data_IF_237194109665
#
_entry.id   IF_237194109665
#
_cell.length_a   1.000
_cell.length_b   1.000
_cell.length_c   1.000
_cell.angle_alpha   90.00
_cell.angle_beta   90.00
_cell.angle_gamma   90.00
#
_symmetry.space_group_name_H-M   'P 1'
#
loop_
_entity.id
_entity.type
_entity.pdbx_description
1 polymer ?
#
# COMPACT_ATOMS: atom_id res chain seq x y z
N UNK A 1 -1.46 16.28 -17.05
CA UNK A 1 -2.31 15.07 -16.45
C UNK A 1 -1.96 14.97 -14.39
N UNK A 2 -3.16 15.12 -14.05
CA UNK A 2 -2.91 15.19 -12.91
C UNK A 2 -2.58 14.13 -12.24
N UNK A 3 -1.67 13.78 -11.50
CA UNK A 3 -1.20 12.58 -11.07
C UNK A 3 -1.39 12.72 -9.66
N UNK A 4 -2.31 11.16 -9.52
CA UNK A 4 -2.19 10.80 -7.90
C UNK A 4 -1.24 11.02 -6.92
N UNK A 5 -1.39 11.63 -5.78
CA UNK A 5 -0.08 11.57 -4.70
C UNK A 5 -0.77 11.05 -3.55
N UNK A 6 -0.48 9.98 -3.19
CA UNK A 6 -0.16 9.04 -2.07
C UNK A 6 0.87 9.26 -0.88
N UNK A 7 0.76 9.39 0.06
CA UNK A 7 1.76 9.56 1.35
C UNK A 7 1.61 8.65 2.18
N UNK A 8 3.06 7.94 2.26
CA UNK A 8 2.74 6.81 3.15
C UNK A 8 3.68 7.45 3.91
N UNK A 9 2.94 7.25 5.56
CA UNK A 9 3.74 8.27 6.46
C UNK A 9 4.49 7.14 7.26
N UNK A 10 5.76 7.16 7.50
CA UNK A 10 6.69 6.39 8.13
C UNK A 10 6.70 7.08 9.53
N UNK A 11 5.87 7.27 10.08
CA UNK A 11 6.02 7.99 11.27
C UNK A 11 5.20 7.73 12.61
N UNK A 12 5.37 8.00 13.74
CA UNK A 12 4.59 7.52 15.06
C UNK A 12 3.36 8.46 15.74
N UNK A 13 3.29 9.31 15.14
CA UNK A 13 2.29 10.16 15.35
C UNK A 13 1.66 11.20 14.20
N UNK A 14 1.10 9.56 13.35
CA UNK A 14 0.26 9.73 12.31
C UNK A 14 -0.79 10.56 12.64
N UNK A 15 -1.63 9.90 13.56
CA UNK A 15 -2.58 10.64 13.72
C UNK A 15 -3.34 12.20 14.40
N UNK A 16 -1.72 12.74 14.93
CA UNK A 16 -2.06 13.78 15.04
C UNK A 16 -1.61 14.95 14.18
N UNK A 17 -0.75 14.58 12.92
CA UNK A 17 -0.43 14.96 11.99
C UNK A 17 -1.01 14.93 10.43
N UNK A 18 -1.84 14.31 10.62
CA UNK A 18 -2.24 13.96 8.81
C UNK A 18 -2.93 14.96 8.43
N UNK A 19 -3.49 15.89 9.02
CA UNK A 19 -3.97 17.21 8.60
C UNK A 19 -3.16 18.40 7.09
N UNK A 20 -2.10 17.88 8.17
CA UNK A 20 -0.61 18.65 7.24
C UNK A 20 -0.19 17.85 5.89
N UNK A 21 -0.46 16.90 5.78
CA UNK A 21 -0.43 16.30 4.24
C UNK A 21 -1.21 16.96 3.59
N UNK A 22 -2.49 16.57 4.14
CA UNK A 22 -3.98 17.13 3.57
C UNK A 22 -3.76 18.37 2.74
N UNK A 23 -3.52 19.79 3.68
CA UNK A 23 -3.29 20.63 3.28
C UNK A 23 -2.27 21.11 2.12
N UNK A 24 -1.24 19.92 2.49
CA UNK A 24 -0.38 20.35 1.42
C UNK A 24 -0.72 19.45 -0.35
N UNK A 25 -2.04 19.08 0.08
CA UNK A 25 -2.49 18.58 -1.39
C UNK A 25 -2.47 16.90 -1.87
N UNK A 26 -2.20 16.32 -0.87
CA UNK A 26 -2.48 15.02 -1.00
C UNK A 26 -3.53 14.55 -0.82
N UNK A 27 -3.66 13.39 -2.18
CA UNK A 27 -5.19 12.74 -2.49
C UNK A 27 -5.12 11.93 -1.04
N UNK A 28 -4.03 10.96 -1.38
CA UNK A 28 -4.59 9.76 -0.20
C UNK A 28 -3.03 9.82 1.33
N UNK A 29 -3.72 9.40 2.18
CA UNK A 29 -3.00 9.33 3.12
C UNK A 29 -2.64 7.84 3.78
N UNK A 30 -1.54 6.93 3.86
CA UNK A 30 -1.65 6.03 4.22
C UNK A 30 -0.62 5.32 5.80
N UNK A 31 -1.31 5.05 6.63
CA UNK A 31 -1.11 5.11 7.72
C UNK A 31 -0.63 3.37 8.24
N UNK A 32 0.89 3.72 8.94
CA UNK A 32 0.45 2.47 10.32
C UNK A 32 -0.01 1.91 10.65
N UNK A 33 -1.11 0.67 10.71
CA UNK A 33 -1.91 -0.08 11.82
C UNK A 33 -0.97 -0.03 13.12
N UNK A 34 0.50 0.07 13.45
CA UNK A 34 1.22 -0.33 14.32
C UNK A 34 1.04 0.95 14.87
N UNK A 35 0.74 1.92 14.19
CA UNK A 35 1.32 3.39 14.86
C UNK A 35 0.17 4.37 15.30
N UNK A 36 -1.54 4.08 15.26
CA UNK A 36 -2.48 4.88 15.12
C UNK A 36 -3.58 4.14 16.11
N UNK A 37 -3.58 3.85 17.46
CA UNK A 37 -4.57 3.74 18.43
C UNK A 37 -5.88 3.64 17.59
N UNK A 38 -6.77 4.41 17.40
CA UNK A 38 -8.03 4.59 17.18
C UNK A 38 -8.05 4.82 14.95
N UNK A 39 -8.01 3.94 14.35
CA UNK A 39 -7.74 3.43 13.12
C UNK A 39 -9.15 4.46 12.16
N UNK A 40 -10.63 3.81 12.84
CA UNK A 40 -11.44 4.29 12.77
C UNK A 40 -11.84 5.56 12.33
N UNK A 41 -11.14 6.56 13.40
CA UNK A 41 -11.45 7.79 13.39
C UNK A 41 -10.54 8.68 12.82
N UNK A 42 -9.26 8.07 12.55
CA UNK A 42 -8.38 8.49 11.77
C UNK A 42 -8.76 8.56 9.88
N UNK A 43 -9.53 7.35 9.47
CA UNK A 43 -10.17 7.08 8.46
C UNK A 43 -11.34 7.95 8.11
N UNK A 44 -11.81 8.17 9.15
CA UNK A 44 -13.48 9.07 9.49
C UNK A 44 -12.78 10.84 9.15
N UNK A 45 -11.84 11.06 9.73
CA UNK A 45 -11.15 12.58 10.00
C UNK A 45 -10.85 12.38 8.20
N UNK A 46 -9.59 11.43 8.16
CA UNK A 46 -9.04 11.93 6.20
C UNK A 46 -10.68 12.01 5.56
N UNK A 47 -11.53 11.08 5.44
CA UNK A 47 -13.03 10.78 4.67
C UNK A 47 -13.47 12.64 5.05
N UNK A 48 -13.69 13.13 6.36
CA UNK A 48 -13.99 14.04 6.37
C UNK A 48 -13.92 15.48 5.79
N UNK A 49 -12.26 14.94 5.35
CA UNK A 49 -11.27 16.24 5.26
C UNK A 49 -11.35 16.32 3.13
N UNK A 50 -12.05 15.12 2.79
CA UNK A 50 -12.52 14.71 1.10
C UNK A 50 -10.91 13.68 0.43
N UNK A 51 -10.29 13.26 1.64
CA UNK A 51 -8.91 12.83 1.29
C UNK A 51 -9.10 11.51 1.71
N UNK A 52 -8.59 10.09 0.40
CA UNK A 52 -8.62 8.89 1.01
C UNK A 52 -8.17 8.33 1.79
N UNK A 53 -8.39 7.37 2.95
CA UNK A 53 -7.33 6.71 3.81
C UNK A 53 -7.32 5.63 3.34
N UNK A 54 -5.57 4.82 3.74
CA UNK A 54 -4.48 3.97 3.24
C UNK A 54 -4.25 3.33 5.07
N UNK A 55 -4.05 2.19 5.04
CA UNK A 55 -3.97 1.66 6.17
C UNK A 55 -2.52 0.39 6.03
N UNK A 56 -1.34 0.95 5.86
CA UNK A 56 -0.39 -0.23 6.29
C UNK A 56 -0.04 -0.67 7.30
N UNK A 57 0.33 -2.53 6.54
CA UNK A 57 0.92 -3.75 7.44
C UNK A 57 1.92 -4.04 7.33
N UNK A 58 2.93 -4.07 8.21
CA UNK A 58 4.05 -4.29 8.37
C UNK A 58 3.94 -6.18 8.33
N UNK A 59 5.04 -6.75 7.65
CA UNK A 59 5.34 -7.87 7.08
C UNK A 59 5.13 -8.68 8.49
N UNK A 60 5.47 -8.57 9.66
CA UNK A 60 5.20 -9.37 10.91
C UNK A 60 4.15 -8.88 11.71
N UNK A 61 3.05 -7.96 10.77
CA UNK A 61 1.93 -7.58 11.88
C UNK A 61 0.78 -8.56 11.39
N UNK A 62 0.23 -9.40 12.00
CA UNK A 62 -1.26 -10.39 11.42
C UNK A 62 -2.36 -9.01 10.95
N UNK A 63 -2.79 -9.96 9.41
CA UNK A 63 -3.66 -9.58 8.88
C UNK A 63 -5.38 -9.28 9.31
N UNK A 64 -5.47 -9.46 10.79
CA UNK A 64 -6.66 -9.87 11.30
C UNK A 64 -7.13 -8.57 12.07
N UNK A 65 -5.92 -7.54 11.96
CA UNK A 65 -5.91 -6.12 12.69
C UNK A 65 -6.13 -5.54 11.13
N UNK A 66 -6.32 -5.61 9.87
CA UNK A 66 -7.04 -4.52 9.13
C UNK A 66 -8.30 -5.24 8.81
N UNK A 67 -8.72 -6.52 8.62
CA UNK A 67 -9.88 -7.09 8.19
C UNK A 67 -11.15 -6.41 8.78
N UNK A 68 -11.38 -6.03 9.85
CA UNK A 68 -12.56 -5.27 10.16
C UNK A 68 -12.87 -3.65 9.23
N UNK A 69 -11.70 -3.29 8.96
CA UNK A 69 -11.19 -2.05 8.81
C UNK A 69 -11.47 -1.79 7.04
N UNK A 70 -11.85 -3.07 6.55
CA UNK A 70 -11.36 -2.84 4.97
C UNK A 70 -12.92 -2.37 4.41
N UNK A 71 -14.01 -2.18 5.00
CA UNK A 71 -15.15 -1.37 4.30
C UNK A 71 -15.70 -0.23 4.48
N UNK A 72 -13.79 0.75 5.30
CA UNK A 72 -14.17 2.24 5.16
C UNK A 72 -12.80 2.43 4.78
N UNK A 73 -12.06 1.63 4.43
CA UNK A 73 -10.14 1.84 3.81
C UNK A 73 -10.73 2.17 2.10
N UNK A 74 -10.02 2.66 1.47
CA UNK A 74 -9.65 3.13 0.06
C UNK A 74 -8.47 2.07 -0.35
N UNK A 75 -7.67 1.81 0.49
CA UNK A 75 -6.21 1.01 0.04
C UNK A 75 -5.46 0.12 1.56
N UNK A 76 -5.07 -0.73 0.90
CA UNK A 76 -4.28 -1.49 2.42
C UNK A 76 -2.55 -1.80 1.45
N UNK A 77 -2.29 -1.27 2.01
CA UNK A 77 -0.41 -1.83 1.89
C UNK A 77 -0.02 -2.53 2.53
N UNK A 78 0.68 -3.18 2.05
CA UNK A 78 1.25 -4.45 2.72
C UNK A 78 3.00 -4.27 2.56
N UNK A 79 3.60 -4.30 3.81
CA UNK A 79 4.86 -4.01 3.70
C UNK A 79 5.35 -5.47 2.57
N UNK A 80 6.81 -5.80 2.34
CA UNK A 80 7.37 -6.81 1.55
C UNK A 80 8.62 -6.28 1.98
N UNK A 81 9.03 -5.56 3.04
CA UNK A 81 10.25 -5.67 3.43
C UNK A 81 9.90 -4.54 5.23
N UNK A 82 11.15 -4.96 5.93
CA UNK A 82 10.93 -3.88 6.73
C UNK A 82 11.14 -2.26 6.53
N UNK A 83 9.94 -1.54 7.32
CA UNK A 83 10.17 -0.46 6.62
C UNK A 83 11.19 0.72 7.19
N UNK A 84 11.43 1.40 6.44
CA UNK A 84 12.71 2.68 6.91
C UNK A 84 14.22 2.45 6.48
N UNK A 85 13.84 1.27 5.31
CA UNK A 85 15.06 1.34 5.02
C UNK A 85 15.25 1.17 3.43
N UNK A 86 15.63 1.47 2.56
CA UNK A 86 16.10 1.23 1.29
C UNK A 86 16.34 0.32 0.60
N UNK A 87 16.36 -0.85 -0.60
CA UNK A 87 16.93 -1.63 -1.20
C UNK A 87 17.20 -2.96 -0.51
N UNK A 88 16.21 -3.36 0.43
CA UNK A 88 15.93 -4.51 1.15
C UNK A 88 15.77 -5.53 0.31
N UNK A 89 15.77 -6.65 0.61
CA UNK A 89 15.66 -7.90 -0.48
C UNK A 89 14.02 -8.40 -0.17
N UNK A 90 13.19 -8.57 -1.14
CA UNK A 90 11.68 -8.96 -1.42
C UNK A 90 11.51 -9.92 -0.27
N UNK A 91 10.36 -10.39 0.86
CA UNK A 91 10.19 -10.89 1.58
C UNK A 91 8.77 -11.53 0.75
N UNK A 92 9.13 -13.11 0.33
CA UNK A 92 7.76 -13.63 -0.07
C UNK A 92 6.61 -14.28 0.57
N UNK A 93 7.72 -14.09 2.25
CA UNK A 93 6.50 -15.00 3.57
C UNK A 93 5.53 -14.10 3.49
N UNK A 94 5.09 -12.94 2.47
CA UNK A 94 3.73 -11.95 2.98
C UNK A 94 3.15 -12.21 1.91
N UNK A 95 2.99 -13.30 1.17
CA UNK A 95 2.33 -13.63 0.05
C UNK A 95 0.83 -14.58 0.82
N UNK A 96 0.85 -15.25 1.99
CA UNK A 96 -0.25 -15.42 2.81
C UNK A 96 -1.16 -14.60 3.16
N UNK A 97 -0.55 -13.44 3.65
CA UNK A 97 -1.16 -12.05 4.01
C UNK A 97 -2.10 -11.43 2.29
N UNK A 98 -1.44 -10.91 1.46
CA UNK A 98 -1.31 -10.67 0.17
C UNK A 98 -3.34 -11.52 -0.26
N UNK A 99 -2.61 -12.76 -0.04
CA UNK A 99 -3.77 -13.28 -0.62
C UNK A 99 -5.12 -13.76 0.29
N UNK A 100 -5.00 -13.39 1.54
CA UNK A 100 -6.12 -13.25 2.45
C UNK A 100 -6.67 -11.82 2.04
N UNK A 101 -6.25 -11.11 2.18
CA UNK A 101 -6.54 -9.14 1.91
C UNK A 101 -7.31 -9.62 0.73
N UNK A 102 -6.70 -9.80 -0.58
CA UNK A 102 -7.41 -10.05 -1.67
C UNK A 102 -8.87 -11.10 -1.19
N UNK A 103 -8.91 -12.13 -1.24
CA UNK A 103 -10.09 -12.75 -0.76
C UNK A 103 -10.67 -12.52 0.13
N UNK A 104 -10.67 -11.50 0.70
CA UNK A 104 -11.26 -10.03 1.89
C UNK A 104 -12.36 -9.38 1.02
N UNK A 105 -11.26 -8.64 -0.06
CA UNK A 105 -11.27 -7.40 -1.30
C UNK A 105 -12.62 -7.86 -1.65
N UNK A 106 -12.23 -8.93 -2.35
CA UNK A 106 -13.16 -9.71 -3.10
C UNK A 106 -14.89 -10.12 -2.70
N UNK A 107 -14.79 -10.61 -1.54
CA UNK A 107 -15.93 -10.94 -1.05
C UNK A 107 -16.66 -9.78 -0.37
N UNK A 108 -15.77 -8.72 -0.18
CA UNK A 108 -16.51 -7.41 0.62
C UNK A 108 -17.38 -6.66 -1.49
N UNK A 109 -16.34 -6.68 -2.27
CA UNK A 109 -16.92 -6.53 -3.70
C UNK A 109 -18.22 -7.01 -3.98
N UNK A 110 -18.27 -8.38 -3.78
CA UNK A 110 -19.38 -9.31 -4.23
C UNK A 110 -20.73 -8.96 -3.32
N UNK A 111 -20.17 -8.34 -2.31
CA UNK A 111 -21.16 -8.50 -1.67
C UNK A 111 -21.96 -6.57 -1.88
N UNK A 112 -21.19 -5.88 -2.79
CA UNK A 112 -21.88 -4.53 -3.01
C UNK A 112 -21.07 -3.73 -2.31
N UNK A 113 -20.23 -4.14 -1.47
CA UNK A 113 -19.25 -3.34 -0.84
C UNK A 113 -17.99 -2.05 -1.49
N UNK A 114 -17.14 -1.45 -0.77
CA UNK A 114 -16.53 -0.34 -1.31
C UNK A 114 -15.22 -1.36 -2.45
N UNK A 115 -14.57 -0.63 -3.57
CA UNK A 115 -13.26 -1.89 -4.11
C UNK A 115 -12.42 -1.17 -3.36
N UNK A 116 -11.53 -1.18 -2.42
CA UNK A 116 -10.54 -1.25 -1.13
C UNK A 116 -9.11 -2.08 -2.83
N UNK A 117 -8.46 -0.70 -2.36
CA UNK A 117 -6.99 -1.31 -3.40
C UNK A 117 -5.69 -2.12 -2.66
N UNK A 118 -5.34 -2.97 -3.23
CA UNK A 118 -4.24 -3.51 -2.77
C UNK A 118 -3.15 -3.32 -3.03
N UNK A 119 -2.26 -3.08 -2.46
CA UNK A 119 -0.74 -2.07 -2.67
C UNK A 119 0.01 -3.13 -1.89
N UNK A 120 1.56 -3.32 -2.54
CA UNK A 120 2.65 -3.87 -1.95
C UNK A 120 4.09 -2.93 -1.98
N UNK A 121 4.40 -2.51 -1.19
CA UNK A 121 6.04 -1.98 -1.50
C UNK A 121 7.05 -2.84 -0.37
N UNK A 122 7.94 -2.58 -1.08
CA UNK A 122 9.13 -3.57 -0.84
C UNK A 122 10.04 -5.07 -1.45
N UNK A 123 11.31 -4.46 -2.46
CA UNK A 123 12.07 -4.92 -2.72
C UNK A 123 11.50 -5.81 -4.40
N UNK A 124 10.26 -4.98 -5.43
CA UNK A 124 9.86 -4.94 -5.90
C UNK A 124 10.71 -4.71 -7.49
N UNK A 125 10.81 -5.98 -8.24
CA UNK A 125 11.98 -5.63 -9.18
C UNK A 125 11.35 -6.85 -10.71
N UNK A 126 12.06 -6.69 -12.20
CA UNK A 126 11.38 -6.98 -13.12
C UNK A 126 11.14 -8.72 -12.73
N UNK A 127 11.80 -9.39 -12.18
CA UNK A 127 12.30 -10.70 -11.63
C UNK A 127 10.90 -11.59 -10.97
N UNK A 128 10.35 -10.53 -10.10
CA UNK A 128 9.53 -10.82 -9.06
C UNK A 128 7.77 -10.07 -9.21
N UNK A 129 7.61 -9.61 -10.21
CA UNK A 129 6.93 -8.22 -10.77
C UNK A 129 5.07 -9.64 -10.65
N UNK A 130 5.38 -10.63 -12.08
CA UNK A 130 4.53 -11.59 -12.16
C UNK A 130 4.03 -12.30 -11.58
N UNK A 131 5.15 -12.73 -10.29
CA UNK A 131 5.01 -13.32 -9.05
C UNK A 131 3.80 -12.11 -8.01
N UNK A 132 4.17 -11.01 -7.93
CA UNK A 132 3.76 -10.43 -6.90
C UNK A 132 2.09 -9.94 -8.14
N UNK A 133 2.29 -9.92 -9.20
CA UNK A 133 0.70 -9.57 -10.03
C UNK A 133 -0.14 -10.81 -9.82
N UNK A 134 0.56 -12.07 -9.56
CA UNK A 134 -0.49 -13.53 -9.50
C UNK A 134 -1.06 -13.29 -7.98
N UNK A 135 -0.90 -12.66 -7.28
CA UNK A 135 -1.11 -12.97 -5.76
C UNK A 135 -2.29 -11.39 -5.55
N UNK A 136 -2.51 -11.23 -6.77
CA UNK A 136 -3.85 -10.23 -7.07
C UNK A 136 -3.77 -8.94 -6.46
N UNK A 137 -2.10 -8.24 -6.68
CA UNK A 137 -2.26 -6.89 -6.61
C UNK A 137 -2.67 -5.82 -7.17
N UNK A 138 -3.40 -5.00 -7.30
CA UNK A 138 -3.74 -3.53 -7.99
C UNK A 138 -2.68 -2.18 -7.92
N UNK A 139 -1.47 -2.23 -6.61
CA UNK A 139 -0.57 -1.48 -7.10
C UNK A 139 0.59 -1.85 -6.33
N UNK A 140 1.87 -1.81 -7.07
CA UNK A 140 3.09 -2.21 -7.12
C UNK A 140 4.09 -0.84 -6.61
N UNK A 141 4.95 -0.49 -5.55
CA UNK A 141 5.59 0.04 -5.30
C UNK A 141 6.63 -0.11 -5.72
N UNK A 142 7.63 0.74 -6.83
CA UNK A 142 8.77 0.15 -7.84
C UNK A 142 9.88 1.30 -7.20
N UNK A 143 10.61 1.12 -5.94
CA UNK A 143 11.59 2.02 -6.24
C UNK A 143 13.21 2.39 -7.11
N UNK A 144 13.46 0.77 -6.20
CA UNK A 144 15.17 0.67 -7.04
C UNK A 144 15.26 -0.49 -8.10
N UNK A 145 14.01 -0.75 -8.26
CA UNK A 145 13.47 -1.48 -9.62
C UNK A 145 13.69 -0.54 -10.86
N UNK A 146 13.08 0.38 -10.39
CA UNK A 146 13.11 1.50 -11.59
C UNK A 146 14.54 2.79 -11.43
N UNK A 147 14.88 2.72 -10.26
CA UNK A 147 16.01 3.79 -10.39
C UNK A 147 17.41 3.03 -9.36
N UNK A 148 18.09 2.96 -10.95
CA UNK A 148 19.19 2.05 -10.85
C UNK A 148 20.13 2.61 -12.13
N UNK A 149 21.76 1.77 -12.11
CA UNK A 149 22.51 1.99 -13.04
C UNK A 149 22.23 1.07 -14.15
N UNK A 150 21.24 0.66 -13.98
CA UNK A 150 21.02 -0.42 -15.30
C UNK A 150 20.52 0.08 -16.83
N UNK A 151 19.76 1.21 -16.50
CA UNK A 151 19.34 1.66 -17.67
C UNK A 151 18.27 3.00 -17.02
N UNK A 152 17.51 3.54 -17.99
CA UNK A 152 16.61 4.99 -17.76
C UNK A 152 15.49 3.83 -17.45
N UNK A 153 14.48 5.31 -16.60
CA UNK A 153 13.45 4.70 -15.34
C UNK A 153 12.42 3.73 -16.87
N UNK A 154 12.59 4.23 -18.15
CA UNK A 154 11.66 4.08 -19.18
C UNK A 154 12.12 2.43 -19.60
N UNK A 155 13.18 2.11 -19.82
CA UNK A 155 13.48 1.06 -19.74
C UNK A 155 13.54 -0.40 -18.34
N UNK A 156 13.76 0.20 -17.70
CA UNK A 156 13.76 -0.51 -16.71
C UNK A 156 11.88 -1.06 -16.40
N UNK A 157 11.06 0.20 -16.55
CA UNK A 157 9.72 -0.25 -16.54
C UNK A 157 9.24 -0.62 -17.86
N UNK A 158 9.91 -0.33 -18.67
CA UNK A 158 9.40 -2.12 -19.94
C UNK A 158 9.82 -3.25 -19.77
N UNK A 159 10.90 -3.44 -18.84
CA UNK A 159 11.50 -4.80 -18.48
C UNK A 159 10.30 -4.97 -17.66
N UNK A 160 10.43 -4.57 -16.52
CA UNK A 160 8.72 -4.98 -15.57
C UNK A 160 7.56 -5.20 -16.25
N UNK A 161 7.50 -4.38 -17.16
CA UNK A 161 5.88 -4.61 -18.09
C UNK A 161 5.98 -5.78 -18.82
N UNK A 162 7.32 -6.29 -19.27
CA UNK A 162 7.86 -7.58 -20.50
C UNK A 162 6.99 -8.52 -19.53
N UNK A 163 7.61 -8.58 -17.90
CA UNK A 163 7.29 -9.81 -17.24
C UNK A 163 5.83 -10.08 -16.47
N UNK A 164 5.15 -9.35 -16.77
CA UNK A 164 3.69 -8.72 -16.41
C UNK A 164 2.28 -9.97 -17.11
#
# INVERSE_FOLDING_TARGET
SEVTIDCHLMITNAAETWDQYVDAGVDMVIAHIEAVDDFPALIAALHGAGTQAGCVLNPTTPVEQVLPLLPDLDLVLVMSVVPGKGGQSFMPEVEGKVRALRTSIDAQIAAGGCATKLMIDGGIKHHNAALVAEWGIDIAVVGSGLINDSGTIADNLAEIRRNL
#
